data_IF_139565897924
#
_entry.id   IF_139565897924
#
_cell.length_a   1.000
_cell.length_b   1.000
_cell.length_c   1.000
_cell.angle_alpha   90.00
_cell.angle_beta   90.00
_cell.angle_gamma   90.00
#
_symmetry.space_group_name_H-M   'P 1'
#
loop_
_entity.id
_entity.type
_entity.pdbx_description
1 polymer ?
#
# COMPACT_ATOMS: atom_id res chain seq x y z
N UNK A 1 -13.76 6.53 15.44
CA UNK A 1 -13.83 5.62 14.97
C UNK A 1 -13.02 4.18 14.05
N UNK A 2 -11.40 4.98 14.53
CA UNK A 2 -10.25 4.19 13.99
C UNK A 2 -10.26 3.44 15.38
N UNK A 3 -10.64 3.80 16.49
CA UNK A 3 -10.68 3.21 17.68
C UNK A 3 -10.84 1.86 17.24
N UNK A 4 -12.11 1.32 16.70
CA UNK A 4 -12.80 -0.20 16.17
C UNK A 4 -12.00 -0.91 15.05
N UNK A 5 -10.54 -0.01 14.69
CA UNK A 5 -10.11 -0.88 13.79
C UNK A 5 -9.09 -2.44 14.24
N UNK A 6 -8.75 -2.34 16.12
CA UNK A 6 -8.80 -3.32 16.37
C UNK A 6 -9.58 -4.44 16.08
N UNK A 7 -10.52 -3.97 16.60
CA UNK A 7 -11.85 -5.25 16.03
C UNK A 7 -12.03 -5.63 15.30
N UNK A 8 -11.65 -4.95 13.97
CA UNK A 8 -12.40 -5.26 12.79
C UNK A 8 -11.02 -6.34 12.01
N UNK A 9 -9.51 -5.85 12.29
CA UNK A 9 -8.53 -6.76 11.97
C UNK A 9 -8.84 -8.30 12.32
N UNK A 10 -9.00 -7.77 13.22
CA UNK A 10 -9.03 -9.50 14.33
C UNK A 10 -10.35 -10.46 13.49
N UNK A 11 -10.81 -9.64 11.87
CA UNK A 11 -12.10 -10.58 11.31
C UNK A 11 -10.87 -10.95 10.20
N UNK A 12 -9.76 -9.87 9.52
CA UNK A 12 -8.76 -10.40 8.46
C UNK A 12 -7.88 -11.12 8.95
N UNK A 13 -7.50 -11.92 7.90
CA UNK A 13 -6.30 -12.81 8.11
C UNK A 13 -4.80 -11.75 8.67
N UNK A 14 -4.22 -12.48 9.63
CA UNK A 14 -3.16 -11.62 9.79
C UNK A 14 -1.96 -12.62 10.27
N UNK A 15 -0.68 -11.43 9.87
CA UNK A 15 0.73 -12.55 10.37
C UNK A 15 1.14 -11.31 10.74
N UNK A 16 2.25 -11.98 11.68
CA UNK A 16 3.37 -11.48 12.50
C UNK A 16 4.35 -10.56 11.52
N UNK A 17 4.76 -9.37 11.78
CA UNK A 17 5.62 -8.65 10.61
C UNK A 17 7.13 -9.46 10.97
N UNK A 18 7.99 -9.60 9.55
CA UNK A 18 9.25 -10.26 9.88
C UNK A 18 10.33 -9.88 11.02
N UNK A 19 10.26 -8.46 11.04
CA UNK A 19 11.31 -7.95 12.23
C UNK A 19 10.91 -6.72 13.15
N UNK A 20 9.30 -6.80 13.57
CA UNK A 20 8.63 -6.17 14.50
C UNK A 20 7.39 -6.71 15.33
N UNK A 21 6.76 -6.46 16.20
CA UNK A 21 5.59 -6.83 17.11
C UNK A 21 4.45 -6.25 15.69
N UNK A 22 4.05 -6.22 14.88
CA UNK A 22 3.39 -5.63 14.71
C UNK A 22 2.18 -6.62 13.69
N UNK A 23 1.19 -6.44 13.35
CA UNK A 23 0.59 -7.07 12.36
C UNK A 23 0.63 -6.77 11.03
N UNK A 24 0.24 -7.19 9.83
CA UNK A 24 0.48 -7.53 8.48
C UNK A 24 -0.81 -8.12 8.04
N UNK A 25 -1.60 -7.65 6.68
CA UNK A 25 -2.62 -8.53 6.33
C UNK A 25 -1.73 -9.76 5.34
N UNK A 26 -2.29 -10.97 5.97
CA UNK A 26 -1.62 -11.98 5.31
C UNK A 26 -1.80 -11.81 3.43
N UNK A 27 -3.10 -11.34 2.99
CA UNK A 27 -3.13 -11.26 1.78
C UNK A 27 -2.49 -10.10 1.11
N UNK A 28 -2.01 -9.21 2.00
CA UNK A 28 -0.86 -8.00 1.26
C UNK A 28 0.14 -8.43 0.50
N UNK A 29 0.26 -7.76 -0.85
CA UNK A 29 1.47 -8.20 -1.68
C UNK A 29 2.59 -7.32 -1.47
N UNK A 30 2.50 -6.59 -0.71
CA UNK A 30 3.53 -5.50 -0.79
C UNK A 30 3.41 -4.48 0.46
N UNK A 31 4.10 -4.79 1.51
CA UNK A 31 4.10 -3.80 3.30
C UNK A 31 5.84 -3.40 3.50
N UNK A 32 5.60 -2.21 4.25
CA UNK A 32 6.22 -1.23 5.36
C UNK A 32 6.47 -1.79 6.23
N UNK A 33 7.69 -1.96 6.58
CA UNK A 33 7.87 -2.22 8.56
C UNK A 33 8.37 -0.59 8.76
N UNK A 34 7.67 -0.14 9.67
CA UNK A 34 7.79 1.49 9.64
C UNK A 34 8.19 1.41 11.40
N UNK A 35 8.83 2.40 12.02
CA UNK A 35 9.13 2.61 13.28
C UNK A 35 8.67 4.48 13.20
N UNK A 36 7.71 4.90 14.45
CA UNK A 36 7.49 6.27 14.43
C UNK A 36 8.39 7.15 14.12
N UNK A 37 8.15 8.00 13.55
CA UNK A 37 9.27 9.30 13.45
C UNK A 37 8.52 10.35 14.16
N UNK A 38 7.40 11.24 13.54
CA UNK A 38 7.12 12.15 14.28
C UNK A 38 5.46 12.34 14.10
N UNK A 39 4.26 12.68 14.91
CA UNK A 39 3.46 13.50 14.86
C UNK A 39 3.18 14.83 15.05
N UNK A 40 2.63 15.19 13.45
CA UNK A 40 2.73 16.67 13.42
C UNK A 40 0.94 17.12 13.31
N UNK A 41 0.32 17.77 14.36
CA UNK A 41 -0.80 18.44 15.11
C UNK A 41 -0.89 19.01 14.47
N UNK A 42 -2.20 20.19 14.94
CA UNK A 42 -3.16 21.53 14.17
C UNK A 42 -3.82 21.46 12.59
N UNK A 43 -4.06 20.09 12.47
CA UNK A 43 -4.85 20.10 12.01
C UNK A 43 -6.24 19.73 12.37
N UNK A 44 -6.75 20.63 13.48
CA UNK A 44 -8.20 20.50 14.06
C UNK A 44 -8.05 19.37 14.96
N UNK A 45 -9.31 18.25 14.51
CA UNK A 45 -9.37 16.70 15.00
C UNK A 45 -8.37 15.87 14.28
N UNK A 46 -7.11 16.20 13.66
CA UNK A 46 -6.52 15.28 12.40
C UNK A 46 -5.29 15.65 12.88
N UNK A 47 -4.26 14.52 12.74
CA UNK A 47 -2.87 14.79 12.52
C UNK A 47 -2.09 14.17 11.71
N UNK A 48 -0.92 14.18 11.48
CA UNK A 48 -0.43 13.73 10.48
C UNK A 48 0.53 13.10 10.97
N UNK A 49 0.49 11.52 11.29
CA UNK A 49 1.75 10.46 11.64
C UNK A 49 2.52 10.17 10.47
N UNK A 50 3.62 10.82 10.92
CA UNK A 50 4.91 9.87 9.75
C UNK A 50 5.99 8.71 10.17
N UNK A 51 6.04 7.70 9.23
CA UNK A 51 6.85 6.98 9.67
C UNK A 51 8.21 6.85 9.27
N UNK A 52 9.31 6.69 9.56
CA UNK A 52 10.58 6.15 8.82
C UNK A 52 10.18 4.12 8.31
N UNK A 53 10.61 4.58 7.14
CA UNK A 53 10.85 2.61 6.86
C UNK A 53 11.83 2.17 6.67
N UNK A 54 11.61 0.99 7.78
CA UNK A 54 13.04 0.16 8.50
C UNK A 54 13.40 -1.09 7.51
N UNK A 55 11.71 -1.77 6.87
CA UNK A 55 12.13 -2.59 5.81
C UNK A 55 11.04 -2.96 4.88
N UNK A 56 11.48 -2.95 3.81
CA UNK A 56 9.95 -3.11 2.65
C UNK A 56 10.22 -4.75 2.32
N UNK A 57 8.83 -5.34 2.14
CA UNK A 57 8.39 -6.40 1.13
C UNK A 57 7.50 -6.71 0.46
N UNK A 58 8.06 -6.66 -0.50
CA UNK A 58 7.02 -7.64 -1.68
C UNK A 58 6.69 -9.11 -1.94
N UNK A 59 5.34 -9.44 -2.26
CA UNK A 59 5.51 -10.66 -2.59
C UNK A 59 6.41 -11.14 -4.23
N UNK A 60 6.53 -11.99 -4.26
CA UNK A 60 8.01 -12.57 -5.66
C UNK A 60 7.05 -12.11 -7.01
N UNK A 61 5.62 -13.20 -6.51
CA UNK A 61 5.01 -13.19 -8.04
C UNK A 61 4.40 -11.86 -8.33
N UNK A 62 4.07 -10.69 -7.27
CA UNK A 62 3.91 -8.85 -8.32
C UNK A 62 5.04 -8.34 -8.16
N UNK A 63 6.08 -8.63 -8.62
CA UNK A 63 7.28 -7.70 -8.93
C UNK A 63 7.37 -7.94 -10.37
N UNK A 64 7.72 -6.97 -10.98
CA UNK A 64 7.44 -6.65 -12.29
C UNK A 64 8.73 -7.53 -12.91
N UNK A 65 8.40 -7.95 -13.76
CA UNK A 65 9.49 -8.50 -14.65
C UNK A 65 9.14 -7.91 -16.13
N UNK A 66 10.62 -7.68 -16.48
CA UNK A 66 11.01 -7.12 -17.69
C UNK A 66 10.05 -7.55 -18.95
N UNK A 67 9.85 -8.70 -18.97
CA UNK A 67 8.72 -9.18 -20.31
C UNK A 67 7.13 -9.08 -20.68
N UNK A 68 6.64 -8.28 -18.78
CA UNK A 68 5.47 -8.16 -19.10
C UNK A 68 5.27 -6.81 -18.96
N UNK A 69 4.10 -6.04 -19.77
CA UNK A 69 4.01 -4.52 -19.86
C UNK A 69 3.60 -4.30 -18.75
N UNK A 70 3.02 -2.59 -18.57
CA UNK A 70 2.56 -2.65 -17.02
C UNK A 70 0.71 -2.65 -17.20
N UNK A 71 0.20 -2.73 -18.54
CA UNK A 71 -1.10 -2.95 -18.57
C UNK A 71 -1.45 -4.73 -18.15
N UNK A 72 -0.83 -5.76 -18.56
CA UNK A 72 -0.92 -7.06 -18.27
C UNK A 72 -0.41 -7.12 -16.94
N UNK A 73 0.55 -6.63 -16.05
CA UNK A 73 1.31 -6.18 -14.81
C UNK A 73 -0.35 -5.92 -13.76
N UNK A 74 -1.08 -4.85 -14.52
CA UNK A 74 -1.80 -4.14 -13.48
C UNK A 74 -3.34 -4.94 -13.42
N UNK A 75 -3.45 -5.87 -14.53
CA UNK A 75 -4.58 -6.16 -14.52
C UNK A 75 -4.66 -7.42 -13.47
N UNK A 76 -3.52 -7.82 -13.72
CA UNK A 76 -2.91 -9.56 -12.85
C UNK A 76 -3.17 -9.18 -11.46
N UNK A 77 -2.27 -8.11 -10.74
CA UNK A 77 -2.64 -7.53 -9.79
C UNK A 77 -3.24 -6.36 -9.67
N UNK A 78 -4.46 -6.11 -9.56
CA UNK A 78 -5.00 -4.51 -9.41
C UNK A 78 -4.70 -4.29 -8.06
N UNK A 79 -4.18 -2.61 -8.29
CA UNK A 79 -3.85 -2.13 -7.11
C UNK A 79 -5.42 -1.88 -6.46
N UNK A 80 -5.13 -1.77 -5.26
CA UNK A 80 -6.34 -1.43 -4.21
C UNK A 80 -6.40 0.34 -3.51
N UNK A 81 -7.18 0.96 -4.04
CA UNK A 81 -7.53 2.58 -3.53
C UNK A 81 -8.38 2.55 -2.77
N UNK A 82 -8.21 2.93 -1.73
CA UNK A 82 -9.42 3.93 -0.14
C UNK A 82 -10.16 4.89 -0.96
N UNK A 83 -11.32 4.93 -1.16
CA UNK A 83 -12.18 6.08 -1.54
C UNK A 83 -12.77 6.66 -0.24
N UNK A 84 -13.50 6.47 0.62
CA UNK A 84 -14.17 6.07 1.37
C UNK A 84 -14.27 5.07 2.58
N UNK A 85 -14.91 5.35 3.88
CA UNK A 85 -14.70 4.17 4.85
C UNK A 85 -16.15 3.23 3.87
N UNK A 86 -15.65 1.79 3.92
CA UNK A 86 -16.28 0.85 3.83
C UNK A 86 -16.07 0.98 2.18
N UNK A 87 -15.52 1.55 1.23
CA UNK A 87 -15.43 1.68 -0.23
C UNK A 87 -14.10 1.68 -0.68
N UNK A 88 -14.05 0.73 -1.91
CA UNK A 88 -12.39 0.83 -2.60
C UNK A 88 -12.66 0.55 -3.83
N UNK A 89 -11.56 1.00 -4.70
CA UNK A 89 -11.62 0.97 -6.15
C UNK A 89 -10.64 -0.07 -6.20
N UNK A 90 -10.83 -0.85 -7.69
CA UNK A 90 -9.90 -1.34 -7.83
C UNK A 90 -9.08 -0.68 -9.72
N UNK A 91 -7.69 -0.68 -9.40
CA UNK A 91 -7.13 0.15 -10.36
C UNK A 91 -6.77 -1.16 -11.51
N UNK A 92 -7.15 -0.89 -12.42
CA UNK A 92 -7.17 -2.65 -13.69
C UNK A 92 -6.21 -2.20 -14.84
N UNK A 93 -6.38 -0.70 -14.83
CA UNK A 93 -5.93 -0.06 -16.46
C UNK A 93 -4.67 0.64 -15.95
N UNK A 94 -4.15 0.97 -16.83
CA UNK A 94 -3.16 1.95 -17.45
C UNK A 94 -2.97 2.31 -18.23
N UNK A 95 -2.63 3.80 -18.80
CA UNK A 95 -2.56 4.86 -19.87
C UNK A 95 -1.03 5.20 -19.78
N UNK A 96 -0.29 5.14 -21.59
CA UNK A 96 0.56 6.05 -21.29
C UNK A 96 0.21 6.92 -21.29
N UNK A 97 1.49 7.50 -20.85
CA UNK A 97 1.53 9.50 -20.85
C UNK A 97 2.27 10.00 -22.07
N UNK A 98 1.80 10.86 -22.63
CA UNK A 98 1.90 11.29 -24.22
C UNK A 98 3.42 12.14 -23.79
N UNK A 99 4.34 11.75 -23.50
CA UNK A 99 5.97 12.35 -23.68
C UNK A 99 6.41 13.01 -24.88
N UNK A 100 6.76 13.77 -24.94
CA UNK A 100 7.24 14.03 -26.25
C UNK A 100 9.00 13.30 -26.36
N UNK A 101 9.44 13.01 -27.47
CA UNK A 101 9.63 12.37 -28.13
C UNK A 101 11.20 11.97 -27.59
N UNK A 102 11.80 13.06 -27.15
CA UNK A 102 13.15 13.12 -26.94
C UNK A 102 12.94 13.47 -25.03
N UNK A 103 12.06 13.46 -24.43
CA UNK A 103 11.94 13.17 -23.00
C UNK A 103 12.63 12.02 -22.50
N UNK A 104 13.09 12.16 -21.39
CA UNK A 104 14.35 11.23 -20.86
C UNK A 104 13.78 11.08 -19.08
N UNK A 105 12.94 10.45 -18.59
CA UNK A 105 12.68 9.78 -17.59
C UNK A 105 13.37 9.48 -16.36
#
# INVERSE_FOLDING_TARGET
>A
MYFQIGRHINALPILKAPSMDAPILADAYFYLECGLHKIIDGFDDYSIITGTIKAAYAHRDYIKVSEMDEQEQILKNPLLVYIAPGRFAKITETYDFPFPKNFKR
#
